data_IF_024533875418
#
_entry.id   IF_024533875418
#
_cell.length_a   1.000
_cell.length_b   1.000
_cell.length_c   1.000
_cell.angle_alpha   90.00
_cell.angle_beta   90.00
_cell.angle_gamma   90.00
#
_symmetry.space_group_name_H-M   'P 1'
#
loop_
_entity.id
_entity.type
_entity.pdbx_description
1 polymer ?
#
# COMPACT_ATOMS: atom_id res chain seq x y z
N UNK A 1 7.00 -35.60 -40.27
CA UNK A 1 5.93 -35.34 -39.38
C UNK A 1 6.43 -34.05 -38.46
N UNK A 2 5.24 -33.14 -38.80
CA UNK A 2 5.68 -31.85 -37.63
C UNK A 2 4.24 -32.10 -37.26
N UNK A 3 4.33 -32.05 -35.48
CA UNK A 3 3.48 -32.05 -34.47
C UNK A 3 3.51 -30.07 -34.79
N UNK A 4 2.14 -30.36 -34.93
CA UNK A 4 1.73 -28.67 -34.65
C UNK A 4 1.45 -28.51 -33.28
N UNK A 5 2.37 -27.55 -32.65
CA UNK A 5 2.11 -27.67 -31.22
C UNK A 5 1.01 -26.55 -31.35
N UNK A 6 -0.27 -26.59 -30.62
CA UNK A 6 -1.66 -25.79 -30.17
C UNK A 6 -0.64 -24.51 -29.95
N UNK A 7 -1.47 -22.97 -30.32
CA UNK A 7 -0.66 -21.95 -30.20
C UNK A 7 -1.61 -21.33 -29.08
N UNK A 8 -3.04 -22.28 -28.79
CA UNK A 8 -3.79 -21.64 -27.38
C UNK A 8 -3.63 -21.70 -26.27
N UNK A 9 -2.49 -23.08 -25.89
CA UNK A 9 -1.96 -22.35 -24.85
C UNK A 9 -1.15 -21.92 -24.07
N UNK A 10 -0.47 -21.15 -25.11
CA UNK A 10 0.69 -20.47 -25.02
C UNK A 10 0.41 -18.93 -24.63
N UNK A 11 -1.42 -18.90 -25.23
CA UNK A 11 -1.75 -17.64 -25.16
C UNK A 11 -2.40 -17.38 -24.03
N UNK A 12 -3.06 -18.52 -23.39
CA UNK A 12 -4.03 -18.45 -22.07
C UNK A 12 -2.94 -18.18 -21.09
N UNK A 13 -1.79 -19.10 -21.27
CA UNK A 13 -0.69 -18.90 -19.66
C UNK A 13 -0.36 -17.50 -19.84
N UNK A 14 0.23 -16.72 -20.89
CA UNK A 14 0.73 -15.96 -20.89
C UNK A 14 -0.76 -14.12 -20.72
N UNK A 15 -1.89 -14.50 -21.27
CA UNK A 15 -3.26 -13.71 -20.62
C UNK A 15 -3.22 -13.86 -19.06
N UNK A 16 -3.15 -15.35 -18.86
CA UNK A 16 -3.40 -15.09 -16.85
C UNK A 16 -2.21 -14.34 -16.60
N UNK A 17 -1.10 -14.85 -16.54
CA UNK A 17 0.15 -14.42 -16.04
C UNK A 17 0.53 -12.23 -16.17
N UNK A 18 -0.11 -12.43 -17.17
CA UNK A 18 -0.08 -10.54 -17.14
C UNK A 18 -1.19 -10.14 -16.50
N UNK A 19 -2.73 -10.76 -15.86
CA UNK A 19 -3.91 -10.64 -15.02
C UNK A 19 -2.99 -10.29 -13.77
N UNK A 20 -2.35 -11.62 -13.54
CA UNK A 20 -1.82 -12.24 -11.98
C UNK A 20 -0.81 -10.20 -11.19
N UNK A 21 0.28 -10.14 -12.67
CA UNK A 21 1.19 -9.07 -12.65
C UNK A 21 0.45 -7.62 -12.13
N UNK A 22 -0.71 -7.60 -13.25
CA UNK A 22 -1.31 -6.18 -12.84
C UNK A 22 -2.06 -6.72 -11.83
N UNK A 23 -2.23 -7.18 -11.31
CA UNK A 23 -3.55 -7.97 -9.93
C UNK A 23 -2.39 -7.64 -8.86
N UNK A 24 -0.87 -7.66 -8.64
CA UNK A 24 0.01 -7.52 -7.90
C UNK A 24 0.48 -6.23 -7.86
N UNK A 25 0.59 -5.68 -9.16
CA UNK A 25 0.62 -4.17 -9.48
C UNK A 25 0.03 -3.38 -8.70
N UNK A 26 -0.99 -3.72 -8.43
CA UNK A 26 -2.28 -2.81 -8.11
C UNK A 26 -2.41 -2.85 -6.50
N UNK A 27 -1.94 -4.41 -5.84
CA UNK A 27 -2.25 -4.02 -4.23
C UNK A 27 -0.77 -3.74 -4.35
N UNK A 28 0.47 -4.03 -4.73
CA UNK A 28 1.64 -2.91 -4.03
C UNK A 28 1.80 -1.20 -4.31
N UNK A 29 0.94 -1.21 -5.28
CA UNK A 29 0.31 0.55 -5.64
C UNK A 29 -0.74 1.26 -4.46
N UNK A 30 -1.29 0.51 -4.15
CA UNK A 30 -3.01 0.55 -3.09
C UNK A 30 -2.15 0.70 -1.42
N UNK A 31 -0.68 -0.58 -1.12
CA UNK A 31 -0.14 -0.26 0.04
C UNK A 31 0.53 0.66 -0.09
N UNK A 32 1.13 1.32 -1.50
CA UNK A 32 2.39 2.71 -1.25
C UNK A 32 1.15 3.69 -0.67
N UNK A 33 0.48 3.69 -1.67
CA UNK A 33 -1.06 4.51 -1.74
C UNK A 33 -1.23 4.74 -0.23
N UNK A 34 -1.56 3.89 0.63
CA UNK A 34 -2.06 3.72 2.32
C UNK A 34 -0.75 3.72 2.96
N UNK A 35 0.42 3.55 3.09
CA UNK A 35 1.55 4.16 3.59
C UNK A 35 1.46 5.91 3.54
N UNK A 36 1.22 6.50 1.96
CA UNK A 36 1.69 7.71 1.96
C UNK A 36 0.35 8.79 2.24
N UNK A 37 -0.89 8.21 2.48
CA UNK A 37 -2.09 9.03 2.91
C UNK A 37 -2.00 9.26 4.33
N UNK A 38 -1.25 8.42 4.96
CA UNK A 38 -0.92 8.35 6.44
C UNK A 38 -0.56 9.77 7.16
N UNK A 39 0.02 10.52 6.59
CA UNK A 39 0.46 11.48 6.67
C UNK A 39 -0.39 12.82 6.82
N UNK A 40 -1.11 13.01 5.20
CA UNK A 40 -2.24 14.06 5.23
C UNK A 40 -3.61 13.48 5.90
N UNK A 41 -3.83 12.26 5.93
CA UNK A 41 -4.87 12.00 7.18
C UNK A 41 -4.87 12.44 8.29
N UNK A 42 -3.74 11.69 8.97
CA UNK A 42 -3.96 12.21 10.54
C UNK A 42 -3.07 13.89 10.79
N UNK A 43 -2.85 14.28 10.02
CA UNK A 43 -2.78 16.08 10.29
C UNK A 43 -4.08 16.90 9.88
N UNK A 44 -5.20 15.85 8.73
CA UNK A 44 -5.80 16.56 8.83
C UNK A 44 -6.95 16.16 10.29
N UNK A 45 -6.90 15.43 10.10
CA UNK A 45 -8.07 14.56 12.01
C UNK A 45 -7.17 15.17 13.05
N UNK A 46 -5.88 15.54 12.69
CA UNK A 46 -5.12 16.72 14.36
C UNK A 46 -5.95 18.08 13.96
N UNK A 47 -6.32 18.29 12.76
CA UNK A 47 -6.33 19.52 12.68
C UNK A 47 -7.54 20.35 12.71
N UNK A 48 -9.26 19.24 12.19
CA UNK A 48 -10.18 19.19 12.45
C UNK A 48 -11.07 18.78 13.83
N UNK A 49 -10.08 17.54 14.29
CA UNK A 49 -10.47 17.06 15.66
C UNK A 49 -11.70 16.17 15.46
N UNK A 50 -11.83 15.81 14.47
CA UNK A 50 -12.76 14.70 14.19
C UNK A 50 -11.93 13.28 13.57
N UNK A 51 -12.57 12.15 13.89
CA UNK A 51 -12.51 11.13 13.18
C UNK A 51 -11.16 10.60 13.83
N UNK A 52 -10.28 10.98 14.89
CA UNK A 52 -8.93 10.49 15.82
C UNK A 52 -9.10 9.11 15.75
N UNK A 53 -10.00 8.29 16.89
CA UNK A 53 -9.90 7.00 16.88
C UNK A 53 -10.19 6.21 15.82
N UNK A 54 -10.91 6.64 14.74
CA UNK A 54 -11.46 5.86 13.94
C UNK A 54 -10.09 5.78 12.57
N UNK A 55 -8.96 6.67 12.72
CA UNK A 55 -7.75 6.95 12.00
C UNK A 55 -6.75 6.37 12.63
N UNK A 56 -6.82 6.05 13.59
CA UNK A 56 -5.90 5.81 14.88
C UNK A 56 -5.79 3.90 14.24
N UNK A 57 -7.32 3.46 14.83
CA UNK A 57 -7.52 2.03 14.33
C UNK A 57 -7.40 1.75 13.07
N UNK A 58 -8.00 2.44 11.69
CA UNK A 58 -7.52 2.32 10.40
C UNK A 58 -5.92 1.95 10.21
N UNK A 59 -5.36 2.44 10.65
CA UNK A 59 -3.30 3.24 10.39
C UNK A 59 -2.83 2.34 11.54
N UNK A 60 -3.52 1.53 12.34
CA UNK A 60 -3.11 0.96 13.38
C UNK A 60 -2.32 -0.10 13.24
N UNK A 61 -1.48 -0.91 11.72
CA UNK A 61 -0.84 -1.42 11.57
C UNK A 61 0.69 -0.56 11.45
N UNK A 62 0.22 0.78 10.42
CA UNK A 62 1.45 1.31 10.51
C UNK A 62 2.20 2.10 11.82
N UNK A 63 1.11 2.63 12.55
CA UNK A 63 1.71 3.32 14.17
C UNK A 63 2.40 2.18 15.08
N UNK A 64 1.28 0.74 14.84
CA UNK A 64 2.44 -0.71 15.35
C UNK A 64 4.19 -0.97 15.01
N UNK A 65 4.12 -0.93 13.53
CA UNK A 65 5.16 -1.12 12.84
C UNK A 65 6.74 0.54 13.22
N UNK A 66 5.89 0.97 13.30
CA UNK A 66 6.24 2.53 14.14
C UNK A 66 6.77 2.46 15.10
N UNK A 67 6.34 1.71 16.12
CA UNK A 67 6.36 1.50 17.63
C UNK A 67 7.44 -0.04 17.96
N UNK A 68 7.24 -0.75 16.85
CA UNK A 68 8.02 -2.07 17.28
C UNK A 68 9.12 -2.19 16.20
N UNK A 69 9.56 -1.49 15.21
CA UNK A 69 10.19 -1.60 14.18
C UNK A 69 11.56 -0.44 14.05
N UNK A 70 12.76 -0.34 13.66
CA UNK A 70 13.35 0.87 13.54
C UNK A 70 12.75 1.40 12.28
N UNK A 71 11.90 0.99 12.09
CA UNK A 71 11.01 2.47 11.09
C UNK A 71 10.07 3.41 12.07
N UNK A 72 10.52 3.59 12.93
CA UNK A 72 10.02 4.98 14.07
C UNK A 72 10.48 5.88 13.80
N UNK A 73 11.64 5.87 13.10
CA UNK A 73 12.50 7.34 12.54
C UNK A 73 12.25 7.77 11.61
N UNK A 74 11.79 7.05 10.27
CA UNK A 74 11.26 7.29 8.63
C UNK A 74 9.75 7.85 9.07
N UNK A 75 9.26 7.25 9.65
CA UNK A 75 7.29 7.47 9.90
C UNK A 75 7.36 8.41 10.56
N UNK A 76 8.27 9.12 11.91
CA UNK A 76 8.09 9.96 13.05
C UNK A 76 8.48 11.39 11.52
N UNK A 77 9.84 11.29 10.72
CA UNK A 77 10.01 12.30 9.63
C UNK A 77 8.93 12.31 9.06
N UNK A 78 8.33 11.57 8.27
CA UNK A 78 6.98 11.57 7.11
C UNK A 78 6.37 12.11 7.51
N UNK A 79 5.28 11.61 9.28
CA UNK A 79 4.29 12.48 9.96
C UNK A 79 4.92 14.09 10.27
N UNK A 80 5.89 14.49 10.49
CA UNK A 80 6.70 15.69 10.64
C UNK A 80 7.26 16.78 9.39
N UNK A 81 6.66 15.87 8.19
CA UNK A 81 6.54 16.98 7.11
C UNK A 81 4.89 17.20 6.72
N UNK A 82 4.22 16.67 7.50
CA UNK A 82 2.92 17.06 7.69
C UNK A 82 2.68 17.93 8.46
N UNK A 83 3.24 18.34 9.38
CA UNK A 83 3.19 19.21 10.46
C UNK A 83 3.13 18.45 11.65
N UNK A 84 2.68 16.91 11.97
CA UNK A 84 2.33 15.99 12.76
C UNK A 84 3.34 16.53 13.75
N UNK A 85 3.35 16.56 15.39
CA UNK A 85 4.30 16.97 16.60
C UNK A 85 3.68 16.19 17.23
#
# INVERSE_FOLDING_TARGET
>A
MKRSQCPDTVEFNLNTANHLAAVVGWIVAALILYVLSFGPVIALVEHYQVGREQAEYFYAPIIWAAHNTSMHYPIVWYAGMWGIR
#
